data_IF_745997503732
#
_entry.id   IF_745997503732
#
_cell.length_a   1.000
_cell.length_b   1.000
_cell.length_c   1.000
_cell.angle_alpha   90.00
_cell.angle_beta   90.00
_cell.angle_gamma   90.00
#
_symmetry.space_group_name_H-M   'P 1'
#
loop_
_entity.id
_entity.type
_entity.pdbx_description
1 polymer ?
#
# COMPACT_ATOMS: atom_id res chain seq x y z
N UNK A 1 -7.22 12.46 25.95
CA UNK A 1 -5.50 12.80 26.27
C UNK A 1 -5.11 13.81 25.66
N UNK A 2 -4.05 14.92 26.03
CA UNK A 2 -3.78 16.13 25.48
C UNK A 2 -2.32 15.34 24.62
N UNK A 3 -2.30 16.16 23.07
CA UNK A 3 -1.42 16.45 22.40
C UNK A 3 -0.42 17.62 22.96
N UNK A 4 1.04 17.02 23.63
CA UNK A 4 1.53 18.64 23.71
C UNK A 4 3.00 18.16 23.04
N UNK A 5 3.85 19.38 22.31
CA UNK A 5 4.76 18.96 21.66
C UNK A 5 4.50 18.20 20.34
N UNK A 6 3.24 18.47 19.61
CA UNK A 6 3.40 17.38 18.83
C UNK A 6 3.53 15.87 19.13
N UNK A 7 3.54 15.21 20.63
CA UNK A 7 3.62 14.14 20.92
C UNK A 7 1.79 13.89 21.56
N UNK A 8 1.50 12.28 21.35
CA UNK A 8 0.53 11.85 21.68
C UNK A 8 0.69 10.85 22.47
N UNK A 9 1.05 10.83 23.68
CA UNK A 9 0.91 10.11 25.01
C UNK A 9 -0.43 8.96 25.74
N UNK A 10 -0.40 7.81 25.03
CA UNK A 10 -1.38 6.93 25.32
C UNK A 10 -1.04 6.04 26.92
N UNK A 11 -2.03 6.20 27.71
CA UNK A 11 -1.94 5.20 28.86
C UNK A 11 -3.13 4.45 29.16
N UNK A 12 -3.97 4.53 28.27
CA UNK A 12 -5.17 3.59 28.90
C UNK A 12 -4.93 2.46 28.10
N UNK A 13 -6.38 1.88 28.48
CA UNK A 13 -5.94 0.45 28.11
C UNK A 13 -6.45 0.12 26.99
N UNK A 14 -7.14 0.46 26.35
CA UNK A 14 -7.99 0.46 25.10
C UNK A 14 -7.54 2.04 23.85
N UNK A 15 -7.38 1.95 22.79
CA UNK A 15 -7.56 3.08 21.72
C UNK A 15 -8.61 2.74 20.64
N UNK A 16 -9.90 3.53 20.53
CA UNK A 16 -10.93 3.50 19.83
C UNK A 16 -10.74 3.29 18.39
N UNK A 17 -11.64 2.68 17.74
CA UNK A 17 -11.60 2.46 16.08
C UNK A 17 -11.68 3.99 15.61
N UNK A 18 -10.81 4.60 14.91
CA UNK A 18 -10.71 5.98 14.49
C UNK A 18 -10.79 6.66 15.09
N UNK A 19 -9.92 6.62 16.25
CA UNK A 19 -9.76 7.83 17.50
C UNK A 19 -9.03 9.14 17.31
N UNK A 20 -8.22 8.56 16.60
CA UNK A 20 -7.30 9.78 15.94
C UNK A 20 -6.76 9.98 14.21
N UNK A 21 -8.07 9.28 14.03
CA UNK A 21 -8.09 9.24 12.27
C UNK A 21 -7.89 10.36 11.28
N UNK A 22 -7.07 10.57 10.76
CA UNK A 22 -6.76 11.55 10.09
C UNK A 22 -6.30 13.65 11.03
N UNK A 23 -5.59 12.95 12.06
CA UNK A 23 -5.15 13.95 13.02
C UNK A 23 -3.18 14.55 12.89
N UNK A 24 -3.28 15.44 11.95
CA UNK A 24 -2.48 15.85 11.41
C UNK A 24 -1.21 16.66 12.42
N UNK A 25 -1.59 16.91 14.11
CA UNK A 25 -1.08 17.31 15.07
C UNK A 25 -0.03 16.48 15.41
N UNK A 26 -0.53 15.11 15.21
CA UNK A 26 0.48 14.09 15.78
C UNK A 26 1.97 13.90 14.97
N UNK A 27 3.21 13.98 15.89
CA UNK A 27 4.08 13.67 14.96
C UNK A 27 4.76 12.57 15.45
N UNK A 28 4.66 12.70 17.15
CA UNK A 28 5.31 11.13 18.04
C UNK A 28 3.95 10.83 18.49
N UNK A 29 4.05 9.66 18.36
CA UNK A 29 3.15 8.43 19.20
C UNK A 29 3.92 8.02 20.32
N UNK A 30 3.69 7.42 21.25
CA UNK A 30 3.70 6.71 22.57
C UNK A 30 3.16 6.20 23.12
N UNK A 31 3.01 4.55 23.01
CA UNK A 31 2.21 3.66 23.87
C UNK A 31 2.87 3.20 24.96
N UNK A 32 1.87 3.84 26.07
CA UNK A 32 2.34 3.36 27.48
C UNK A 32 2.07 1.81 27.65
N UNK A 33 2.68 1.17 28.71
CA UNK A 33 2.73 -0.20 28.87
C UNK A 33 0.98 -0.65 29.57
N UNK A 34 0.76 -0.17 29.77
CA UNK A 34 -1.28 -0.73 29.60
C UNK A 34 -2.35 -0.74 28.57
N UNK A 35 -1.81 -0.28 27.40
CA UNK A 35 -2.56 -0.71 26.18
C UNK A 35 -2.31 -1.97 25.56
N UNK A 36 -3.67 -2.41 25.70
CA UNK A 36 -4.09 -3.75 25.79
C UNK A 36 -4.77 -3.89 24.41
N UNK A 37 -5.45 -3.13 23.38
CA UNK A 37 -6.29 -2.40 22.16
C UNK A 37 -5.89 -1.79 21.57
N UNK A 38 -6.06 -1.77 20.26
CA UNK A 38 -5.61 -0.29 19.14
C UNK A 38 -6.59 -1.40 18.25
N UNK A 39 -8.06 -0.40 18.21
CA UNK A 39 -9.05 0.09 17.24
C UNK A 39 -9.00 -0.05 16.00
N UNK A 40 -9.38 -0.55 14.85
CA UNK A 40 -9.59 -0.38 13.12
C UNK A 40 -8.58 0.62 13.10
N UNK A 41 -7.86 1.63 11.90
CA UNK A 41 -8.11 2.88 11.20
C UNK A 41 -7.37 3.61 12.72
N UNK A 42 -6.81 3.22 13.87
CA UNK A 42 -7.25 4.60 14.99
C UNK A 42 -6.38 5.46 14.63
N UNK A 43 -5.00 5.70 14.06
CA UNK A 43 -4.27 6.38 13.34
C UNK A 43 -3.69 6.42 11.65
N UNK A 44 -4.49 6.16 10.92
CA UNK A 44 -5.13 6.30 9.77
C UNK A 44 -4.82 7.63 9.40
N UNK A 45 -4.36 7.81 8.07
CA UNK A 45 -4.83 9.26 7.38
C UNK A 45 -3.56 10.30 8.49
N UNK A 46 -2.72 9.95 9.60
CA UNK A 46 -2.19 10.77 10.15
C UNK A 46 -0.68 10.99 9.58
N UNK A 47 -0.77 11.36 8.32
CA UNK A 47 0.41 12.18 7.90
C UNK A 47 1.38 12.72 8.30
N UNK A 48 1.90 12.99 9.08
CA UNK A 48 2.38 13.96 9.86
C UNK A 48 2.95 12.47 11.18
N UNK A 49 3.24 11.78 11.43
CA UNK A 49 3.40 10.72 12.33
C UNK A 49 5.17 10.65 11.44
N UNK A 50 5.77 10.88 12.38
CA UNK A 50 7.26 9.68 11.60
C UNK A 50 7.94 9.45 13.02
N UNK A 51 7.31 9.53 14.51
CA UNK A 51 7.88 8.68 15.23
C UNK A 51 7.25 7.88 16.02
N UNK A 52 7.45 6.47 16.23
CA UNK A 52 6.63 5.91 16.88
C UNK A 52 7.06 4.77 17.87
N UNK A 53 6.22 5.09 19.41
CA UNK A 53 7.32 4.01 20.34
C UNK A 53 6.97 3.30 20.99
N UNK A 54 7.06 2.37 21.71
CA UNK A 54 6.24 1.44 22.32
C UNK A 54 6.88 0.97 23.91
N UNK A 55 6.21 1.50 25.24
CA UNK A 55 6.61 1.14 26.45
C UNK A 55 7.11 -0.29 26.21
N UNK A 56 8.39 -0.13 26.71
CA UNK A 56 9.01 -1.36 27.16
C UNK A 56 8.78 -3.07 27.99
N UNK A 57 7.88 -2.55 28.56
CA UNK A 57 7.49 -3.24 29.41
C UNK A 57 5.46 -3.48 28.85
N UNK A 58 5.09 -3.13 28.06
CA UNK A 58 3.44 -3.40 26.74
C UNK A 58 3.97 -4.85 26.82
N UNK A 59 2.63 -5.40 27.68
CA UNK A 59 2.57 -7.09 27.03
C UNK A 59 2.16 -7.44 25.99
N UNK A 60 1.67 -6.53 25.23
CA UNK A 60 1.06 -6.89 23.77
C UNK A 60 1.57 -6.15 22.57
N UNK A 61 2.08 -5.37 22.47
CA UNK A 61 2.58 -4.62 21.70
C UNK A 61 4.62 -4.14 21.69
N UNK A 62 5.10 -3.89 20.62
CA UNK A 62 6.24 -3.62 20.30
C UNK A 62 6.65 -2.69 19.58
N UNK A 63 7.28 -1.92 19.82
CA UNK A 63 8.61 -0.90 18.65
C UNK A 63 9.61 -1.96 18.37
N UNK A 64 9.54 -2.90 18.42
CA UNK A 64 11.30 -3.81 18.75
C UNK A 64 12.44 -2.33 18.05
N UNK A 65 13.50 -2.56 18.72
CA UNK A 65 14.87 -1.32 18.45
C UNK A 65 14.48 -0.61 17.35
N UNK A 66 13.11 0.40 17.80
CA UNK A 66 13.37 1.55 17.04
C UNK A 66 12.65 1.59 15.61
N UNK A 67 12.45 0.21 15.41
CA UNK A 67 11.57 0.43 14.27
C UNK A 67 10.51 1.70 13.38
N UNK A 68 9.86 2.55 14.49
CA UNK A 68 8.67 3.36 14.14
C UNK A 68 8.00 2.51 13.68
N UNK A 69 7.31 1.38 14.37
CA UNK A 69 6.08 0.83 14.11
C UNK A 69 5.21 -0.20 15.41
N UNK A 70 4.07 -0.05 15.62
CA UNK A 70 2.96 -0.93 16.41
C UNK A 70 3.27 -2.42 15.84
N UNK A 71 4.07 -3.35 16.84
CA UNK A 71 3.60 -4.71 15.94
C UNK A 71 2.70 -5.55 16.99
N UNK A 72 2.12 -6.29 17.10
CA UNK A 72 1.57 -7.37 17.85
C UNK A 72 2.55 -8.49 17.98
N UNK A 73 2.03 -9.32 19.22
CA UNK A 73 2.74 -10.76 19.80
C UNK A 73 2.50 -12.06 18.39
N UNK A 74 1.83 -11.45 17.32
CA UNK A 74 1.85 -12.55 16.01
C UNK A 74 2.67 -12.25 15.18
N UNK A 75 3.18 -10.98 15.08
CA UNK A 75 3.86 -10.28 14.18
C UNK A 75 3.41 -9.59 13.61
N UNK A 76 2.47 -9.38 13.08
CA UNK A 76 1.68 -8.35 12.54
C UNK A 76 1.76 -6.64 12.75
N UNK A 77 2.55 -5.91 11.81
CA UNK A 77 3.10 -4.72 11.80
C UNK A 77 1.57 -3.96 11.63
N UNK A 78 1.11 -3.34 12.69
CA UNK A 78 -0.61 -2.93 12.62
C UNK A 78 -0.34 -1.51 12.05
N UNK A 79 0.65 -0.49 12.77
CA UNK A 79 0.61 0.94 13.01
C UNK A 79 1.83 0.91 12.17
N UNK A 80 2.06 1.86 11.40
CA UNK A 80 4.09 2.17 10.66
C UNK A 80 3.18 3.67 10.23
N UNK A 81 4.90 4.31 9.98
CA UNK A 81 4.54 5.49 9.12
C UNK A 81 5.89 5.47 8.25
N UNK A 82 5.95 6.92 7.65
CA UNK A 82 7.21 7.19 6.47
C UNK A 82 8.65 7.06 6.99
N UNK A 83 8.65 6.64 7.89
CA UNK A 83 10.29 6.51 8.64
C UNK A 83 10.58 4.95 9.34
N UNK A 84 9.15 4.37 9.37
CA UNK A 84 9.43 2.96 9.73
C UNK A 84 10.24 1.76 8.38
N UNK A 85 10.91 1.23 9.53
CA UNK A 85 11.99 0.23 8.91
C UNK A 85 11.40 -1.49 9.53
N UNK A 86 10.72 -2.33 8.27
CA UNK A 86 10.05 -3.35 8.63
C UNK A 86 10.94 -4.43 9.35
N UNK A 87 10.39 -4.66 10.65
CA UNK A 87 11.77 -5.53 11.15
C UNK A 87 11.66 -6.91 10.96
N UNK A 88 12.67 -7.91 11.14
CA UNK A 88 12.64 -9.18 10.59
C UNK A 88 12.10 -10.10 11.45
N UNK A 89 11.30 -9.57 12.49
CA UNK A 89 10.02 -10.56 13.24
C UNK A 89 9.15 -10.56 12.49
N UNK A 90 8.45 -9.04 12.02
CA UNK A 90 7.12 -8.86 11.82
C UNK A 90 7.35 -10.16 10.76
N UNK A 91 6.05 -10.74 10.28
CA UNK A 91 5.35 -11.78 9.45
C UNK A 91 4.22 -11.09 8.96
N UNK A 92 3.81 -10.34 8.94
CA UNK A 92 2.55 -9.38 8.40
C UNK A 92 2.43 -7.68 8.34
N UNK A 93 1.89 -7.50 7.12
CA UNK A 93 1.47 -6.08 7.62
C UNK A 93 0.19 -6.02 7.53
N UNK A 94 -0.35 -5.36 8.24
CA UNK A 94 -1.34 -5.25 9.10
C UNK A 94 -2.86 -4.32 7.97
N UNK A 95 -3.98 -4.26 7.90
CA UNK A 95 -4.84 -3.99 7.12
C UNK A 95 -4.66 -2.05 7.93
N UNK A 96 -4.58 -1.40 6.86
CA UNK A 96 -4.58 0.45 6.98
C UNK A 96 -3.48 0.42 7.98
N UNK A 97 -2.27 -0.26 7.85
CA UNK A 97 -0.93 0.05 8.34
C UNK A 97 0.04 0.98 8.28
N UNK A 98 0.11 1.91 6.63
CA UNK A 98 0.66 2.75 6.30
C UNK A 98 -0.87 3.68 5.52
N UNK A 99 -1.80 3.54 6.18
CA UNK A 99 -2.67 4.20 5.31
C UNK A 99 -2.31 6.09 5.56
N UNK A 100 -2.77 6.81 4.46
CA UNK A 100 -2.72 7.98 4.48
C UNK A 100 -0.82 8.79 4.63
N UNK A 101 0.02 7.77 4.97
CA UNK A 101 1.43 8.24 4.93
C UNK A 101 1.86 8.78 3.33
N UNK A 102 1.24 9.66 3.34
CA UNK A 102 2.18 10.70 2.31
C UNK A 102 3.29 11.32 1.58
N UNK A 103 4.11 11.17 2.71
CA UNK A 103 5.33 11.08 2.36
C UNK A 103 6.63 10.19 2.13
N UNK A 104 5.99 8.66 2.66
CA UNK A 104 6.16 7.35 2.25
C UNK A 104 6.64 7.42 0.55
N UNK A 105 7.45 7.68 -0.29
CA UNK A 105 8.11 7.81 -1.13
C UNK A 105 8.92 6.43 -1.96
N UNK A 106 9.03 5.55 -1.02
CA UNK A 106 9.68 4.13 -1.31
C UNK A 106 9.36 3.18 -0.67
N UNK A 107 8.94 2.25 -0.78
CA UNK A 107 8.42 0.76 -0.34
C UNK A 107 9.00 -0.64 -0.48
N UNK A 108 9.85 -1.13 0.23
CA UNK A 108 10.41 -2.37 -0.07
C UNK A 108 9.41 -3.83 0.77
N UNK A 109 8.76 -4.38 0.33
CA UNK A 109 7.96 -5.51 1.15
C UNK A 109 8.30 -6.53 0.97
N UNK A 110 9.40 -7.13 2.35
CA UNK A 110 10.55 -7.83 2.18
C UNK A 110 9.86 -9.39 2.50
N UNK A 111 10.97 -10.34 1.95
CA UNK A 111 10.83 -11.85 2.10
C UNK A 111 9.76 -12.41 2.92
N UNK A 112 10.33 -11.90 4.35
CA UNK A 112 9.80 -12.42 5.62
C UNK A 112 8.24 -11.96 5.61
N UNK A 113 7.69 -11.40 4.78
CA UNK A 113 6.28 -10.74 4.88
C UNK A 113 5.56 -11.72 4.01
N UNK A 114 4.46 -12.27 4.87
CA UNK A 114 3.24 -13.11 4.14
C UNK A 114 2.41 -12.62 3.37
N UNK A 115 1.69 -11.67 4.21
CA UNK A 115 0.78 -11.10 4.24
C UNK A 115 0.75 -9.62 3.97
N UNK A 116 0.00 -8.76 3.22
CA UNK A 116 -0.13 -7.34 3.40
C UNK A 116 -1.54 -7.49 3.47
N UNK A 117 -2.43 -6.74 4.42
CA UNK A 117 -3.91 -6.24 4.80
C UNK A 117 -3.84 -5.12 3.38
N UNK A 118 -5.39 -5.49 4.10
CA UNK A 118 -6.61 -4.53 2.62
C UNK A 118 -5.87 -2.97 3.19
N UNK A 119 -5.63 -2.04 2.28
CA UNK A 119 -5.99 -0.26 2.65
C UNK A 119 -4.40 -0.43 3.58
N UNK A 120 -3.47 -1.61 3.49
CA UNK A 120 -2.06 -0.95 3.99
C UNK A 120 -1.52 0.08 3.20
N UNK A 121 -1.39 0.79 2.50
CA UNK A 121 -0.95 1.64 1.68
C UNK A 121 -1.57 2.73 0.98
N UNK A 122 -3.16 2.54 1.37
CA UNK A 122 -3.94 3.70 0.52
C UNK A 122 -3.94 5.03 1.03
N UNK A 123 -3.87 5.66 0.01
CA UNK A 123 -3.26 7.10 0.53
C UNK A 123 -1.84 7.68 0.52
N UNK A 124 -0.57 6.45 -0.38
CA UNK A 124 0.44 7.53 0.03
C UNK A 124 0.87 7.97 -1.24
N UNK A 125 0.56 9.03 -1.74
CA UNK A 125 0.17 9.61 -2.37
C UNK A 125 1.54 10.49 -3.37
N UNK A 126 2.61 10.42 -2.49
CA UNK A 126 3.97 10.17 -2.64
C UNK A 126 4.77 9.52 -2.80
N UNK A 127 4.56 7.96 -2.89
CA UNK A 127 4.61 6.65 -3.36
C UNK A 127 5.08 6.46 -5.04
N UNK A 128 6.71 6.65 -5.37
CA UNK A 128 6.95 6.36 -6.54
C UNK A 128 7.56 4.97 -7.19
N UNK A 129 8.05 3.96 -5.79
CA UNK A 129 8.62 3.17 -6.06
C UNK A 129 8.60 2.02 -5.13
N UNK A 130 7.73 0.55 -5.73
CA UNK A 130 7.74 -0.42 -4.90
C UNK A 130 8.28 -1.84 -4.84
N UNK A 131 8.74 -2.07 -4.30
CA UNK A 131 9.72 -3.19 -4.33
C UNK A 131 8.72 -4.63 -3.78
N UNK A 132 8.50 -5.72 -4.25
CA UNK A 132 8.13 -6.86 -3.31
C UNK A 132 9.01 -7.85 -3.88
N UNK A 133 9.24 -8.70 -2.53
CA UNK A 133 10.31 -9.72 -2.55
C UNK A 133 9.67 -10.93 -2.56
N UNK A 134 10.43 -11.94 -3.20
CA UNK A 134 10.17 -13.32 -2.94
C UNK A 134 9.75 -13.71 -1.55
N UNK A 135 8.47 -14.20 -1.63
CA UNK A 135 7.89 -14.99 -0.37
C UNK A 135 6.62 -14.50 0.30
N UNK A 136 5.88 -12.96 -0.39
CA UNK A 136 5.12 -12.30 -0.39
C UNK A 136 3.88 -13.43 -0.56
N UNK A 137 3.07 -13.92 -0.03
CA UNK A 137 2.15 -14.46 -0.56
C UNK A 137 0.45 -14.02 -0.71
N UNK A 138 0.53 -12.94 -0.24
CA UNK A 138 -1.05 -11.94 -0.24
C UNK A 138 -0.76 -10.89 0.25
N UNK A 139 -2.25 -10.25 -1.09
CA UNK A 139 -2.02 -8.53 -0.77
C UNK A 139 -3.74 -8.25 -0.74
N UNK A 140 -4.38 -7.33 -0.12
CA UNK A 140 -5.66 -7.29 0.06
C UNK A 140 -6.20 -6.31 -0.79
N UNK A 141 -7.38 -6.28 -0.48
CA UNK A 141 -8.28 -5.25 -1.52
C UNK A 141 -7.60 -3.86 -1.05
N UNK A 142 -7.55 -2.97 -2.46
CA UNK A 142 -7.23 -1.41 -2.25
C UNK A 142 -5.91 -1.03 -1.35
N UNK A 143 -4.91 -1.87 -1.56
CA UNK A 143 -3.69 -1.98 -0.63
C UNK A 143 -2.64 -0.85 -0.68
N UNK A 144 -2.90 -0.30 -2.52
CA UNK A 144 -2.06 1.28 -3.28
C UNK A 144 -3.06 1.93 -3.31
N UNK A 145 -4.45 2.02 -2.93
CA UNK A 145 -5.64 2.60 -3.56
C UNK A 145 -5.03 4.31 -3.57
N UNK A 146 -4.80 4.96 -4.34
CA UNK A 146 -4.68 6.63 -4.25
C UNK A 146 -3.12 6.80 -4.40
N UNK A 147 -2.89 5.54 -4.50
CA UNK A 147 -1.34 5.91 -4.59
C UNK A 147 -0.64 6.21 -6.19
N UNK A 148 -1.03 7.39 -6.69
CA UNK A 148 -0.66 7.76 -8.23
C UNK A 148 0.40 8.41 -9.06
N UNK A 149 1.47 8.22 -8.18
CA UNK A 149 2.73 8.75 -8.54
C UNK A 149 4.04 7.55 -8.72
N UNK A 150 3.18 6.06 -8.78
CA UNK A 150 4.01 5.55 -9.05
C UNK A 150 4.95 5.56 -10.40
N UNK A 151 6.41 5.24 -10.38
CA UNK A 151 7.27 5.78 -11.33
C UNK A 151 8.47 4.23 -11.78
N UNK A 152 8.32 3.50 -10.42
CA UNK A 152 8.74 1.92 -11.00
C UNK A 152 7.94 0.73 -9.18
N UNK A 153 7.66 -0.11 -10.46
CA UNK A 153 7.27 -1.46 -9.88
C UNK A 153 7.95 -2.71 -9.90
N UNK A 154 8.84 -3.41 -9.07
CA UNK A 154 9.66 -4.76 -8.60
C UNK A 154 8.76 -6.06 -8.47
N UNK A 155 8.39 -6.11 -9.35
CA UNK A 155 7.66 -7.81 -8.99
C UNK A 155 8.98 -9.28 -9.25
N UNK A 156 8.50 -9.87 -8.30
CA UNK A 156 8.72 -11.13 -8.10
C UNK A 156 8.39 -12.42 -9.27
N UNK A 157 8.99 -13.47 -9.52
CA UNK A 157 9.21 -14.00 -10.18
C UNK A 157 8.33 -15.34 -9.18
N UNK A 158 6.74 -15.35 -9.11
CA UNK A 158 6.51 -15.96 -7.78
C UNK A 158 5.07 -15.87 -7.85
N UNK A 159 3.73 -16.89 -7.59
CA UNK A 159 2.38 -16.41 -7.63
C UNK A 159 2.11 -15.80 -6.35
N UNK A 160 1.53 -14.55 -6.37
CA UNK A 160 0.89 -13.72 -5.19
C UNK A 160 -0.48 -13.93 -5.26
N UNK A 161 -1.42 -13.98 -4.51
CA UNK A 161 -2.79 -13.92 -4.38
C UNK A 161 -2.88 -12.27 -3.81
N UNK A 162 -2.94 -11.61 -5.01
CA UNK A 162 -3.40 -10.08 -4.95
C UNK A 162 -5.12 -10.23 -5.97
N UNK A 163 -5.85 -9.08 -4.61
CA UNK A 163 -6.81 -8.69 -5.23
C UNK A 163 -6.76 -7.51 -5.86
N UNK A 164 -8.06 -7.66 -7.21
CA UNK A 164 -7.98 -7.02 -8.25
C UNK A 164 -8.21 -5.60 -7.87
N UNK A 165 -8.79 -5.44 -6.96
CA UNK A 165 -9.01 -3.73 -6.67
C UNK A 165 -7.88 -3.33 -5.84
N UNK A 166 -6.36 -3.76 -5.97
CA UNK A 166 -5.01 -3.17 -5.19
C UNK A 166 -5.02 -1.80 -5.46
N UNK A 167 -5.24 -1.25 -6.76
CA UNK A 167 -4.87 -0.28 -6.89
C UNK A 167 -6.25 0.79 -7.27
N UNK A 168 -7.17 0.51 -6.43
CA UNK A 168 -8.48 1.27 -6.29
C UNK A 168 -9.99 0.98 -6.87
N UNK A 169 -9.81 0.91 -7.95
CA UNK A 169 -10.97 0.44 -9.08
C UNK A 169 -11.00 -0.94 -8.56
N UNK A 170 -12.63 -1.61 -8.48
CA UNK A 170 -13.16 -2.74 -8.31
C UNK A 170 -13.05 -2.75 -9.96
N UNK A 171 -12.75 -4.06 -9.68
CA UNK A 171 -13.22 -4.81 -11.60
C UNK A 171 -13.89 -4.75 -12.09
N UNK A 172 -14.45 -4.38 -12.87
CA UNK A 172 -15.79 -4.05 -14.04
C UNK A 172 -17.19 -5.06 -13.47
N UNK A 173 -17.86 -4.55 -13.09
CA UNK A 173 -19.26 -5.72 -12.77
C UNK A 173 -19.77 -5.09 -14.04
N UNK A 174 -19.23 -6.61 -14.97
CA UNK A 174 -20.66 -6.48 -16.25
C UNK A 174 -21.79 -6.42 -16.11
N UNK A 175 -22.44 -6.68 -14.98
CA UNK A 175 -23.63 -6.68 -14.10
C UNK A 175 -24.43 -5.64 -14.58
N UNK A 176 -24.06 -4.78 -13.95
CA UNK A 176 -24.60 -3.61 -13.54
C UNK A 176 -23.83 -2.33 -14.78
N UNK A 177 -23.74 -3.17 -15.47
CA UNK A 177 -22.69 -2.27 -17.35
C UNK A 177 -23.73 -0.80 -17.39
N UNK A 178 -25.18 -0.96 -17.18
CA UNK A 178 -26.30 -0.10 -17.31
C UNK A 178 -25.73 1.54 -16.95
N UNK A 179 -25.69 1.20 -15.18
CA UNK A 179 -25.25 2.51 -14.23
C UNK A 179 -23.74 3.25 -14.33
N UNK A 180 -22.96 1.97 -14.66
CA UNK A 180 -21.66 2.76 -15.22
C UNK A 180 -21.54 3.26 -16.22
N UNK A 181 -22.15 2.74 -17.26
CA UNK A 181 -21.92 3.65 -18.90
C UNK A 181 -22.89 5.33 -18.55
N UNK A 182 -23.57 5.04 -17.73
CA UNK A 182 -24.42 5.85 -17.75
C UNK A 182 -23.78 7.50 -16.97
N UNK A 183 -22.83 6.99 -15.97
CA UNK A 183 -21.82 7.52 -15.42
C UNK A 183 -20.29 8.20 -16.39
N UNK A 184 -20.30 7.74 -16.88
CA UNK A 184 -19.15 7.84 -18.03
C UNK A 184 -19.70 8.50 -19.44
N UNK A 185 -20.83 9.13 -19.64
CA UNK A 185 -21.69 9.43 -20.91
C UNK A 185 -22.03 10.79 -20.38
N UNK A 186 -22.48 11.23 -19.15
CA UNK A 186 -22.27 12.96 -19.01
C UNK A 186 -21.54 13.71 -18.76
N UNK A 187 -20.10 13.36 -18.73
CA UNK A 187 -18.83 14.41 -18.93
C UNK A 187 -18.07 13.61 -20.08
N UNK A 188 -17.74 14.94 -20.98
CA UNK A 188 -16.64 15.10 -22.27
C UNK A 188 -15.53 14.34 -21.70
N UNK A 189 -15.42 13.28 -22.16
CA UNK A 189 -13.99 12.73 -21.52
C UNK A 189 -12.75 14.08 -21.98
N UNK A 190 -12.24 14.34 -20.54
CA UNK A 190 -11.08 15.17 -20.98
C UNK A 190 -10.22 13.97 -20.76
N UNK A 191 -9.79 13.86 -21.93
CA UNK A 191 -8.56 13.16 -22.02
C UNK A 191 -7.17 13.02 -21.07
N UNK A 192 -7.14 12.53 -19.85
CA UNK A 192 -6.28 12.68 -18.82
C UNK A 192 -4.63 13.02 -19.39
N UNK A 193 -3.74 14.26 -19.25
CA UNK A 193 -2.86 14.03 -19.27
C UNK A 193 -2.07 13.40 -18.89
N UNK A 194 -1.15 12.67 -19.82
CA UNK A 194 -0.19 11.91 -19.59
C UNK A 194 0.59 12.35 -18.26
N UNK A 195 0.79 11.96 -17.29
CA UNK A 195 2.20 12.24 -16.02
C UNK A 195 3.32 11.16 -15.78
N UNK A 196 3.25 10.47 -16.69
CA UNK A 196 4.49 10.00 -16.56
C UNK A 196 4.83 8.49 -17.21
N UNK A 197 5.70 7.80 -17.17
CA UNK A 197 5.90 6.41 -17.41
C UNK A 197 6.15 5.75 -16.04
N UNK A 198 5.73 4.72 -16.44
CA UNK A 198 5.16 3.69 -15.19
C UNK A 198 6.51 2.61 -15.93
N UNK A 199 7.53 1.71 -15.11
CA UNK A 199 8.13 0.51 -15.28
C UNK A 199 8.14 -0.39 -13.98
N UNK A 200 7.90 -1.45 -14.89
CA UNK A 200 7.63 -2.46 -14.13
C UNK A 200 8.41 -3.57 -14.39
N UNK A 201 9.36 -4.05 -13.50
CA UNK A 201 10.22 -4.98 -13.57
C UNK A 201 9.55 -6.26 -13.03
N UNK A 202 9.93 -7.40 -13.67
CA UNK A 202 9.21 -8.86 -13.33
C UNK A 202 10.58 -9.88 -13.34
N UNK A 203 11.10 -9.95 -12.23
CA UNK A 203 11.93 -10.86 -12.17
C UNK A 203 12.26 -12.02 -12.96
N UNK A 204 11.20 -12.32 -13.92
CA UNK A 204 11.18 -13.88 -14.67
C UNK A 204 11.42 -13.57 -16.78
N UNK A 205 10.70 -14.09 -17.01
CA UNK A 205 10.64 -14.37 -18.79
C UNK A 205 9.15 -13.61 -18.92
N UNK A 206 9.07 -13.07 -20.30
CA UNK A 206 7.57 -12.68 -20.54
C UNK A 206 6.97 -14.02 -20.84
N UNK A 207 6.62 -15.37 -21.07
CA UNK A 207 6.20 -16.63 -20.78
C UNK A 207 5.59 -16.51 -18.83
N UNK A 208 7.25 -16.40 -18.10
CA UNK A 208 6.44 -16.79 -16.58
C UNK A 208 5.30 -15.44 -16.20
N UNK A 209 5.67 -14.28 -17.19
CA UNK A 209 4.87 -13.39 -16.70
C UNK A 209 3.27 -13.43 -17.07
N UNK A 210 3.14 -13.69 -18.54
CA UNK A 210 1.86 -13.80 -18.71
C UNK A 210 1.02 -15.50 -17.85
N UNK A 211 2.32 -16.53 -17.34
CA UNK A 211 1.47 -17.42 -16.77
C UNK A 211 1.35 -16.91 -15.63
N UNK A 212 2.05 -16.31 -14.67
CA UNK A 212 1.47 -15.57 -13.70
C UNK A 212 0.50 -14.26 -13.37
N UNK A 213 -0.60 -13.84 -14.33
CA UNK A 213 -1.39 -13.66 -14.65
C UNK A 213 -0.78 -11.95 -14.87
N UNK A 214 -1.11 -11.30 -16.16
CA UNK A 214 -0.29 -10.10 -16.69
C UNK A 214 -1.04 -9.12 -15.73
N UNK A 215 0.28 -8.63 -14.86
CA UNK A 215 -0.14 -7.50 -13.73
C UNK A 215 -0.80 -6.32 -14.15
N UNK A 216 -0.19 -5.86 -15.32
CA UNK A 216 -1.26 -4.70 -15.56
C UNK A 216 -2.31 -4.70 -16.43
N UNK A 217 -2.95 -5.83 -17.43
CA UNK A 217 -4.64 -6.01 -17.42
C UNK A 217 -4.98 -6.28 -16.58
N UNK A 218 -4.54 -7.28 -15.06
CA UNK A 218 -5.96 -7.47 -14.42
C UNK A 218 -5.59 -6.48 -13.32
N UNK A 219 -4.60 -5.75 -12.42
CA UNK A 219 -4.28 -5.00 -11.32
C UNK A 219 -4.57 -3.74 -12.21
N UNK A 220 -3.93 -3.28 -12.90
CA UNK A 220 -3.80 -1.63 -13.16
C UNK A 220 -5.00 -1.58 -14.20
N UNK A 221 -5.82 -2.05 -15.12
CA UNK A 221 -6.50 -2.02 -15.94
C UNK A 221 -7.91 -1.21 -14.53
N UNK A 222 -8.50 0.02 -15.81
CA UNK A 222 -9.31 1.04 -15.08
C UNK A 222 -9.01 1.64 -13.62
N UNK A 223 -7.76 1.25 -13.49
CA UNK A 223 -6.71 2.56 -12.35
C UNK A 223 -6.58 3.83 -12.98
N UNK A 224 -6.00 4.65 -12.00
CA UNK A 224 -5.88 6.05 -11.95
C UNK A 224 -4.53 6.02 -12.75
N UNK A 225 -3.90 4.92 -12.93
CA UNK A 225 -2.47 4.87 -12.74
C UNK A 225 -1.96 4.68 -14.62
N UNK A 226 -3.23 3.39 -14.83
CA UNK A 226 -3.26 3.43 -16.24
C UNK A 226 -3.92 4.30 -17.05
N UNK A 227 -4.67 4.94 -16.97
CA UNK A 227 -5.52 6.18 -17.61
C UNK A 227 -3.99 7.48 -17.73
N UNK A 228 -3.23 7.21 -17.31
CA UNK A 228 -2.00 8.60 -16.97
C UNK A 228 -0.97 8.52 -17.73
N UNK A 229 -0.53 7.33 -17.22
CA UNK A 229 0.82 6.57 -17.57
C UNK A 229 1.29 5.45 -18.62
N UNK A 230 2.61 5.62 -20.07
CA UNK A 230 2.62 4.62 -20.05
C UNK A 230 3.53 3.47 -19.67
N UNK A 231 2.61 2.54 -19.71
CA UNK A 231 3.15 1.45 -18.88
C UNK A 231 4.62 0.49 -19.76
N UNK A 232 5.87 0.30 -19.02
CA UNK A 232 6.61 -0.68 -19.64
C UNK A 232 6.83 -1.45 -18.89
N UNK A 233 6.76 -2.55 -19.21
CA UNK A 233 6.87 -4.14 -18.49
C UNK A 233 8.06 -4.65 -19.07
N UNK A 234 9.73 -4.69 -18.49
CA UNK A 234 10.42 -5.45 -18.56
C UNK A 234 10.85 -6.87 -17.84
N UNK A 235 10.92 -7.70 -18.51
CA UNK A 235 11.50 -9.24 -18.41
C UNK A 235 12.92 -9.72 -18.89
N UNK A 236 13.16 -10.31 -18.60
CA UNK A 236 14.75 -11.28 -18.37
C UNK A 236 14.75 -11.25 -20.19
N UNK A 237 13.77 -11.84 -21.11
CA UNK A 237 14.15 -12.19 -22.65
C UNK A 237 13.29 -10.94 -23.39
N UNK A 238 12.69 -9.69 -22.63
CA UNK A 238 12.31 -8.81 -23.81
C UNK A 238 10.98 -8.03 -22.43
N UNK A 239 10.90 -7.38 -23.70
CA UNK A 239 9.97 -5.60 -23.30
C UNK A 239 8.59 -5.57 -23.97
N UNK A 240 7.51 -5.40 -23.02
CA UNK A 240 6.29 -4.84 -23.34
C UNK A 240 5.87 -3.54 -23.25
N UNK A 241 5.55 -3.11 -23.87
CA UNK A 241 4.93 -1.51 -23.71
C UNK A 241 3.45 -1.47 -23.72
N UNK A 242 2.48 -1.27 -22.86
CA UNK A 242 1.17 -1.11 -22.69
C UNK A 242 0.89 0.42 -22.95
N UNK A 243 -0.19 0.92 -23.43
CA UNK A 243 -0.82 2.22 -24.06
C UNK A 243 -2.39 2.18 -23.91
N UNK A 244 -2.76 3.26 -23.86
CA UNK A 244 -4.38 2.87 -23.66
C UNK A 244 -5.55 2.20 -25.00
N UNK A 245 -4.09 1.57 -26.50
CA UNK A 245 -4.87 0.90 -27.34
C UNK A 245 -4.77 -0.98 -26.81
N UNK A 246 -3.85 -0.96 -25.93
CA UNK A 246 -3.44 -2.47 -25.88
C UNK A 246 -2.09 -2.52 -25.83
N UNK A 247 -1.43 -4.05 -25.97
CA UNK A 247 0.11 -4.02 -25.32
C UNK A 247 0.47 -4.13 -27.19
N UNK A 248 1.76 -3.80 -26.90
CA UNK A 248 2.56 -3.64 -28.74
C UNK A 248 3.98 -4.39 -28.01
N UNK A 249 4.48 -5.36 -28.30
CA UNK A 249 5.67 -6.03 -28.27
C UNK A 249 6.89 -4.92 -28.93
N UNK A 250 7.77 -4.49 -28.45
CA UNK A 250 8.98 -4.09 -28.94
C UNK A 250 9.86 -5.08 -29.31
N UNK A 251 10.31 -5.07 -30.67
CA UNK A 251 11.10 -5.87 -31.32
C UNK A 251 12.82 -5.92 -31.13
#
# INVERSE_FOLDING_TARGET
>A
MEIINETLVINTDEILEREYKGNLSIKKLRIGKDVKTIGAEAFSMCANLESIEVDENNQWFTSGNGCNAIIDKSGTLLIGCYKTVIPKFATDIGPFAFCGQTKLQTVTIPSHIHRVGSFAFDGCSELVELTIEKGVEQIGEYCFKNCINFETINLPNTEIDIDASIFGVAPFDWDDMENTLNEWMDDEPTTPELKGILNIFFDGTLEEYYNNGDFVEYYLSCSAIEATHVIYVHCKDGELKHDKWGFTKEA
#
